data_IF_523320207819
#
_entry.id   IF_523320207819
#
_cell.length_a   1.000
_cell.length_b   1.000
_cell.length_c   1.000
_cell.angle_alpha   90.00
_cell.angle_beta   90.00
_cell.angle_gamma   90.00
#
_symmetry.space_group_name_H-M   'P 1'
#
loop_
_entity.id
_entity.type
_entity.pdbx_description
1 polymer ?
#
# COMPACT_ATOMS: atom_id res chain seq x y z
N UNK A 1 -10.21 -3.93 -20.91
CA UNK A 1 -9.47 -2.62 -20.48
C UNK A 1 -8.21 -2.72 -20.70
N UNK A 2 -8.08 -1.26 -20.80
CA UNK A 2 -6.73 -0.77 -21.02
C UNK A 2 -5.85 -0.73 -20.25
N UNK A 3 -4.65 -1.24 -19.62
CA UNK A 3 -3.75 -1.43 -18.35
C UNK A 3 -4.08 -0.01 -17.65
N UNK A 4 -4.28 1.46 -18.05
CA UNK A 4 -4.39 2.28 -16.93
C UNK A 4 -6.25 2.14 -16.35
N UNK A 5 -6.79 1.24 -16.84
CA UNK A 5 -8.33 1.30 -16.84
C UNK A 5 -8.45 0.04 -15.67
N UNK A 6 -7.64 -0.87 -15.70
CA UNK A 6 -7.31 -2.29 -14.92
C UNK A 6 -6.48 -1.52 -13.41
N UNK A 7 -5.41 -0.77 -14.05
CA UNK A 7 -4.79 0.04 -12.40
C UNK A 7 -5.81 0.69 -11.80
N UNK A 8 -6.64 1.58 -12.57
CA UNK A 8 -7.70 2.34 -11.78
C UNK A 8 -8.76 1.63 -11.38
N UNK A 9 -9.45 0.96 -11.94
CA UNK A 9 -10.41 -0.56 -10.84
C UNK A 9 -9.55 -0.70 -9.90
N UNK A 10 -8.39 -1.69 -10.03
CA UNK A 10 -7.76 -2.45 -8.97
C UNK A 10 -7.83 -0.84 -8.04
N UNK A 11 -7.16 0.11 -7.60
CA UNK A 11 -6.50 1.27 -6.83
C UNK A 11 -8.31 1.85 -6.44
N UNK A 12 -8.89 1.91 -7.01
CA UNK A 12 -10.83 1.73 -6.34
C UNK A 12 -10.72 0.98 -5.51
N UNK A 13 -10.84 0.01 -5.67
CA UNK A 13 -11.25 -1.54 -4.77
C UNK A 13 -10.57 -1.18 -3.84
N UNK A 14 -9.50 -1.30 -3.68
CA UNK A 14 -8.08 -1.28 -2.17
C UNK A 14 -8.58 0.24 -1.95
N UNK A 15 -9.31 1.59 -1.75
CA UNK A 15 -9.19 2.22 -1.37
C UNK A 15 -11.22 2.00 -0.91
N UNK A 16 -11.64 1.36 -1.50
CA UNK A 16 -13.10 0.96 -0.85
C UNK A 16 -13.03 -0.29 -0.09
N UNK A 17 -11.84 -0.78 0.46
CA UNK A 17 -11.69 -1.58 1.24
C UNK A 17 -12.32 -3.46 0.73
N UNK A 18 -12.52 -2.96 -0.79
CA UNK A 18 -13.04 -4.32 -1.25
C UNK A 18 -11.72 -5.18 -2.05
N UNK A 19 -10.40 -6.06 -1.12
CA UNK A 19 -9.40 -6.45 -1.13
C UNK A 19 -9.58 -7.58 -1.91
N UNK A 20 -10.53 -8.78 -1.78
CA UNK A 20 -11.14 -10.18 -2.36
C UNK A 20 -10.88 -9.67 -3.75
N UNK A 21 -11.45 -8.65 -3.82
CA UNK A 21 -11.45 -8.31 -5.50
C UNK A 21 -10.79 -7.67 -5.84
N UNK A 22 -9.79 -6.60 -5.19
CA UNK A 22 -8.35 -6.35 -5.87
C UNK A 22 -7.97 -7.58 -6.04
N UNK A 23 -7.18 -8.73 -4.61
CA UNK A 23 -5.82 -9.59 -5.30
C UNK A 23 -6.61 -10.26 -5.57
N UNK A 24 -7.80 -10.43 -6.52
CA UNK A 24 -8.28 -11.21 -7.68
C UNK A 24 -7.79 -10.93 -9.16
N UNK A 25 -7.40 -9.70 -8.90
CA UNK A 25 -6.82 -8.75 -9.81
C UNK A 25 -4.98 -9.09 -9.97
N UNK A 26 -4.47 -9.57 -9.31
CA UNK A 26 -3.13 -10.08 -8.87
C UNK A 26 -2.47 -11.12 -9.50
N UNK A 27 -1.71 -11.36 -10.00
CA UNK A 27 -0.77 -12.85 -10.24
C UNK A 27 -0.85 -13.48 -9.23
N UNK A 28 -0.95 -15.08 -9.68
CA UNK A 28 -0.07 -15.68 -8.35
C UNK A 28 1.55 -15.09 -7.96
N UNK A 29 2.15 -14.61 -8.62
CA UNK A 29 3.52 -14.58 -8.67
C UNK A 29 3.77 -12.83 -8.15
N UNK A 30 2.32 -11.90 -7.67
CA UNK A 30 2.55 -11.00 -7.43
C UNK A 30 3.87 -10.44 -6.98
N UNK A 31 4.56 -9.20 -6.90
CA UNK A 31 5.35 -9.11 -5.29
C UNK A 31 4.91 -7.51 -5.37
N UNK A 32 4.94 -7.59 -4.02
CA UNK A 32 5.11 -5.43 -3.67
C UNK A 32 6.21 -5.06 -3.47
N UNK A 33 6.99 -4.21 -3.82
CA UNK A 33 8.47 -3.67 -3.26
C UNK A 33 7.97 -2.39 -2.87
N UNK A 34 8.61 -2.06 -1.43
CA UNK A 34 8.42 -0.49 -0.65
C UNK A 34 9.26 -0.54 0.15
N UNK A 35 9.05 0.60 1.07
CA UNK A 35 9.99 0.76 2.44
C UNK A 35 9.40 -0.17 3.28
N UNK A 36 9.69 -1.63 3.19
CA UNK A 36 9.00 -2.52 3.79
C UNK A 36 10.78 -3.66 4.12
N UNK A 37 10.79 -4.24 4.72
CA UNK A 37 11.94 -4.86 4.88
C UNK A 37 12.80 -6.21 3.95
N UNK A 38 11.53 -6.59 3.36
CA UNK A 38 11.33 -7.29 2.29
C UNK A 38 10.34 -7.88 1.25
N UNK A 39 10.32 -7.85 -0.05
CA UNK A 39 9.73 -7.84 -0.93
C UNK A 39 7.96 -9.00 -0.30
N UNK A 40 7.20 -8.51 -0.42
CA UNK A 40 5.88 -9.66 0.28
C UNK A 40 5.31 -9.98 -1.17
N UNK A 41 4.77 -11.26 -0.83
CA UNK A 41 4.02 -11.80 -2.19
C UNK A 41 2.55 -11.13 -1.90
N UNK A 42 1.68 -11.76 -2.56
CA UNK A 42 -0.10 -11.33 -2.72
C UNK A 42 -0.89 -11.59 -1.96
N UNK A 43 -0.76 -12.86 -0.56
CA UNK A 43 -0.92 -13.42 0.39
C UNK A 43 -0.92 -12.51 1.50
N UNK A 44 0.61 -11.94 1.33
CA UNK A 44 0.74 -11.12 2.73
C UNK A 44 0.69 -9.40 2.30
N UNK A 45 0.79 -9.71 1.39
CA UNK A 45 -0.21 -8.09 0.63
C UNK A 45 -1.39 -7.85 0.93
N UNK A 46 -2.31 -9.05 0.89
CA UNK A 46 -4.06 -8.47 1.52
C UNK A 46 -4.06 -9.18 2.59
N UNK A 47 -2.92 -9.16 3.93
CA UNK A 47 -3.28 -9.49 4.97
C UNK A 47 -2.75 -8.29 5.32
N UNK A 48 -1.87 -7.12 5.06
CA UNK A 48 -1.03 -6.21 4.97
C UNK A 48 -2.33 -5.20 4.97
N UNK A 49 -2.82 -5.38 4.15
CA UNK A 49 -4.24 -4.09 3.53
C UNK A 49 -5.58 -4.27 4.10
N UNK A 50 -5.70 -5.54 4.58
CA UNK A 50 -6.60 -5.82 5.39
C UNK A 50 -6.39 -5.13 6.94
N UNK A 51 -5.14 -5.59 7.48
CA UNK A 51 -4.49 -4.51 8.69
C UNK A 51 -4.64 -3.30 8.90
N UNK A 52 -4.17 -2.50 7.96
CA UNK A 52 -4.14 -1.11 7.67
C UNK A 52 -5.47 -0.67 7.77
N UNK A 53 -6.42 -1.43 6.98
CA UNK A 53 -7.94 -0.45 6.99
C UNK A 53 -8.32 -0.64 8.51
N UNK A 54 -8.46 -1.72 9.04
CA UNK A 54 -8.51 -2.29 10.66
C UNK A 54 -7.91 -1.22 11.55
N UNK A 55 -6.64 -1.09 11.37
CA UNK A 55 -6.16 0.19 11.87
C UNK A 55 -6.57 1.77 11.85
N UNK A 56 -6.99 2.06 10.41
CA UNK A 56 -7.37 3.31 10.13
C UNK A 56 -8.73 2.86 9.25
N UNK A 57 -9.47 2.94 9.89
CA UNK A 57 -11.08 2.67 9.33
C UNK A 57 -10.75 3.73 8.23
N UNK A 58 -10.40 5.44 8.57
CA UNK A 58 -10.59 6.43 7.35
C UNK A 58 -9.70 6.35 6.42
N UNK A 59 -9.11 5.36 6.66
CA UNK A 59 -7.48 5.66 5.91
C UNK A 59 -7.91 6.12 4.10
N UNK A 60 -7.65 7.11 3.82
CA UNK A 60 -7.70 7.68 2.28
C UNK A 60 -5.46 7.11 1.78
N UNK A 61 -5.81 6.60 0.42
CA UNK A 61 -4.65 6.39 0.00
C UNK A 61 -4.35 7.34 -0.92
N UNK A 62 -5.42 8.04 -1.59
CA UNK A 62 -5.55 9.58 -2.14
C UNK A 62 -4.41 8.93 -3.92
N UNK A 63 -4.88 7.87 -4.01
CA UNK A 63 -4.51 7.24 -5.72
C UNK A 63 -4.82 7.76 -6.58
N UNK A 64 -3.84 8.64 -7.40
CA UNK A 64 -4.30 8.95 -9.01
C UNK A 64 -3.19 9.02 -9.65
N UNK A 65 -3.64 8.08 -10.71
CA UNK A 65 -2.86 7.61 -11.89
C UNK A 65 -2.53 8.67 -12.83
N UNK A 66 -1.40 8.76 -13.20
CA UNK A 66 -0.81 9.65 -14.04
C UNK A 66 0.20 9.41 -15.31
N UNK A 67 0.21 8.20 -15.29
CA UNK A 67 0.43 7.81 -17.15
C UNK A 67 1.04 6.63 -16.95
N UNK A 68 1.22 5.71 -18.31
CA UNK A 68 1.59 4.66 -18.83
C UNK A 68 2.75 4.43 -19.56
N UNK A 69 3.67 3.75 -19.54
CA UNK A 69 5.06 3.75 -20.38
C UNK A 69 5.16 1.96 -20.30
N UNK A 70 5.03 1.72 -21.57
CA UNK A 70 4.78 0.62 -21.68
C UNK A 70 3.67 -0.50 -20.79
N UNK A 71 4.34 -1.54 -20.33
CA UNK A 71 3.40 -2.31 -18.96
C UNK A 71 3.68 -1.87 -17.72
N UNK A 72 3.46 -0.87 -17.75
CA UNK A 72 4.24 -0.17 -16.74
C UNK A 72 2.84 0.97 -16.35
N UNK A 73 2.10 1.20 -15.25
CA UNK A 73 1.19 2.22 -14.83
C UNK A 73 1.90 3.34 -13.86
N UNK A 74 2.25 4.17 -13.80
CA UNK A 74 2.69 5.18 -12.84
C UNK A 74 1.17 5.96 -12.47
N UNK A 75 1.85 6.16 -10.91
CA UNK A 75 0.71 7.00 -10.29
C UNK A 75 1.32 7.24 -8.74
N UNK A 76 0.62 7.63 -8.06
CA UNK A 76 1.24 8.50 -6.36
C UNK A 76 -0.28 7.72 -5.74
N UNK A 77 0.55 7.89 -4.51
CA UNK A 77 0.12 7.82 -2.60
C UNK A 77 0.14 8.34 -2.24
N UNK A 78 -0.45 8.87 -1.28
CA UNK A 78 -0.41 9.59 -0.14
C UNK A 78 -1.29 9.33 1.40
N UNK A 79 -0.65 8.46 2.13
CA UNK A 79 -1.63 8.28 3.31
C UNK A 79 -2.01 9.00 4.23
N UNK A 80 -3.08 8.90 4.64
CA UNK A 80 -4.03 9.49 5.82
C UNK A 80 -4.49 9.28 6.32
N UNK A 81 -5.43 9.19 7.62
CA UNK A 81 -6.20 8.69 8.28
C UNK A 81 -5.98 8.73 9.95
N UNK A 82 -6.58 8.17 10.60
CA UNK A 82 -6.58 8.18 12.19
C UNK A 82 -6.63 7.16 13.04
N UNK A 83 -5.37 6.83 13.52
CA UNK A 83 -4.81 5.25 14.20
C UNK A 83 -5.96 5.13 15.22
N UNK A 84 -6.90 4.83 14.79
CA UNK A 84 -8.08 4.01 15.83
C UNK A 84 -8.43 2.64 16.64
N UNK A 85 -7.52 1.72 15.45
CA UNK A 85 -7.83 0.41 15.75
C UNK A 85 -6.24 -0.30 16.30
N UNK A 86 -5.71 -0.92 16.32
CA UNK A 86 -4.40 -2.10 16.25
C UNK A 86 -4.12 -1.75 14.99
N UNK A 87 -2.53 -1.79 14.79
CA UNK A 87 -1.88 -1.69 13.57
C UNK A 87 -1.42 -2.97 14.15
N UNK A 88 -1.23 -4.49 13.22
CA UNK A 88 -0.60 -5.02 13.11
C UNK A 88 0.33 -5.52 12.30
N UNK A 89 1.58 -5.02 11.89
CA UNK A 89 2.41 -5.85 10.97
C UNK A 89 3.48 -6.36 10.87
N UNK A 90 2.95 -7.70 12.26
CA UNK A 90 4.06 -8.60 12.40
C UNK A 90 4.48 -9.47 11.21
N UNK A 91 3.50 -9.72 10.44
CA UNK A 91 3.58 -10.20 9.07
C UNK A 91 4.51 -9.92 7.90
N UNK A 92 4.84 -8.59 7.83
CA UNK A 92 6.08 -7.53 7.66
C UNK A 92 7.18 -7.59 8.18
N UNK A 93 7.72 -8.10 9.64
CA UNK A 93 7.92 -7.80 10.46
C UNK A 93 8.37 -6.55 10.93
N UNK A 94 7.35 -5.92 10.94
CA UNK A 94 7.18 -4.15 11.59
C UNK A 94 6.30 -3.99 13.20
N UNK A 95 5.94 -5.42 13.78
CA UNK A 95 5.24 -5.40 15.15
C UNK A 95 4.19 -4.93 15.28
N UNK A 96 3.79 -4.98 16.04
CA UNK A 96 2.40 -4.13 16.35
C UNK A 96 1.82 -3.15 17.56
N UNK A 97 1.26 -2.02 16.96
CA UNK A 97 1.03 -0.99 17.72
C UNK A 97 -0.34 -0.90 17.99
N UNK A 98 -0.40 -0.66 19.86
CA UNK A 98 -2.25 -0.52 19.88
C UNK A 98 -2.05 0.90 19.62
N UNK A 99 -4.02 1.02 19.41
CA UNK A 99 -4.42 2.48 18.88
C UNK A 99 -3.92 3.36 19.92
N UNK A 100 -3.35 4.45 18.84
CA UNK A 100 -2.91 5.84 19.62
C UNK A 100 -3.98 6.98 19.88
N UNK A 101 -5.08 6.73 18.97
CA UNK A 101 -5.72 7.87 18.38
C UNK A 101 -5.32 9.23 18.08
N UNK A 102 -3.76 9.12 17.32
CA UNK A 102 -3.05 9.75 16.23
C UNK A 102 -3.59 9.75 15.25
N UNK A 103 -3.82 11.48 14.28
CA UNK A 103 -3.96 11.56 12.48
C UNK A 103 -2.93 11.16 12.45
N UNK A 104 -2.47 10.75 11.11
CA UNK A 104 -1.78 10.48 10.57
C UNK A 104 -1.60 11.19 8.78
N UNK A 105 -0.78 11.76 8.79
CA UNK A 105 -0.56 11.94 6.91
C UNK A 105 0.55 12.34 6.72
N UNK A 106 1.25 11.73 5.48
CA UNK A 106 2.54 11.59 4.98
C UNK A 106 2.96 12.41 3.74
N UNK A 107 3.81 12.03 3.06
CA UNK A 107 4.35 12.39 2.07
C UNK A 107 3.65 12.04 0.93
N UNK A 108 3.92 12.52 -0.64
CA UNK A 108 3.11 11.62 -1.32
C UNK A 108 4.27 10.99 -2.20
N UNK A 109 4.16 9.56 -2.46
CA UNK A 109 5.02 8.91 -3.12
C UNK A 109 4.53 8.23 -4.40
N UNK A 110 5.63 8.07 -4.83
CA UNK A 110 5.37 7.38 -6.57
C UNK A 110 5.10 5.84 -6.52
N UNK A 111 4.39 5.12 -7.38
CA UNK A 111 4.51 3.94 -7.23
C UNK A 111 4.33 3.09 -9.14
N UNK A 112 5.25 2.66 -9.17
CA UNK A 112 4.90 2.32 -10.59
C UNK A 112 3.93 0.27 -10.40
N UNK A 113 3.34 0.50 -11.34
CA UNK A 113 2.29 -0.75 -11.00
C UNK A 113 2.41 -1.59 -12.14
N UNK A 114 2.70 -2.90 -12.54
CA UNK A 114 3.20 -3.13 -13.81
C UNK A 114 1.65 -4.60 -14.36
N UNK A 115 1.12 -4.30 -15.43
CA UNK A 115 0.33 -4.68 -15.71
C UNK A 115 0.75 -5.73 -16.75
N UNK A 116 -0.08 -6.91 -17.21
CA UNK A 116 0.57 -8.14 -17.86
C UNK A 116 -0.78 -8.79 -18.09
N UNK A 117 -1.25 -9.22 -19.48
CA UNK A 117 -2.48 -10.37 -19.85
C UNK A 117 -3.57 -9.30 -18.82
N UNK A 118 -3.85 -8.46 -18.38
CA UNK A 118 -5.33 -7.97 -17.79
C UNK A 118 -5.07 -8.12 -16.20
N UNK A 119 -3.76 -8.39 -15.96
CA UNK A 119 -3.29 -8.94 -14.58
C UNK A 119 -2.60 -8.28 -13.89
N UNK A 120 -2.26 -7.65 -12.74
CA UNK A 120 -1.34 -6.96 -12.24
C UNK A 120 -0.36 -7.69 -11.33
N UNK A 121 1.16 -7.89 -11.77
CA UNK A 121 2.25 -8.69 -11.62
C UNK A 121 3.57 -7.87 -10.41
N UNK A 122 3.34 -6.39 -10.58
CA UNK A 122 4.73 -5.92 -9.38
C UNK A 122 3.92 -4.92 -9.17
N UNK A 123 3.91 -4.42 -7.89
CA UNK A 123 3.61 -3.06 -7.37
C UNK A 123 5.28 -2.93 -6.85
N UNK A 124 5.31 -1.47 -6.90
CA UNK A 124 6.87 -1.04 -6.49
C UNK A 124 6.84 0.86 -6.36
N UNK A 125 6.65 0.82 -4.62
CA UNK A 125 6.57 1.87 -3.89
C UNK A 125 8.02 2.73 -3.85
N UNK A 126 8.50 3.95 -4.92
CA UNK A 126 9.56 4.64 -4.63
C UNK A 126 9.93 4.62 -3.32
N UNK A 127 11.16 5.05 -3.18
CA UNK A 127 11.43 5.15 -1.65
C UNK A 127 11.57 6.73 -1.30
N UNK A 128 10.71 7.47 -0.68
CA UNK A 128 10.72 9.11 0.13
C UNK A 128 10.63 9.19 1.17
N UNK A 129 11.19 10.01 1.82
CA UNK A 129 11.40 10.40 3.21
C UNK A 129 10.04 11.02 3.88
N UNK A 130 9.20 10.11 4.93
CA UNK A 130 8.41 11.23 4.89
C UNK A 130 7.09 10.52 3.94
N UNK A 131 6.82 9.76 3.73
CA UNK A 131 6.47 9.22 2.82
C UNK A 131 6.05 7.03 3.41
N UNK A 132 4.96 6.67 3.00
CA UNK A 132 5.06 5.07 2.88
C UNK A 132 4.63 4.70 4.56
N UNK A 133 4.87 3.57 5.26
CA UNK A 133 4.20 2.88 6.00
C UNK A 133 5.37 3.35 7.45
N UNK A 134 6.14 3.23 6.87
CA UNK A 134 7.43 3.34 7.98
C UNK A 134 7.16 5.18 8.25
N UNK A 135 6.47 6.33 7.39
CA UNK A 135 6.62 7.28 7.92
C UNK A 135 4.94 7.00 8.85
N UNK A 136 4.06 6.60 9.12
CA UNK A 136 3.19 6.27 9.86
C UNK A 136 3.73 5.83 11.04
N UNK A 137 4.97 4.57 10.84
CA UNK A 137 4.95 4.40 12.31
C UNK A 137 5.83 5.43 12.79
N UNK A 138 6.74 6.29 12.40
CA UNK A 138 7.30 7.45 12.93
C UNK A 138 6.65 8.39 13.46
N UNK A 139 5.61 8.71 12.28
CA UNK A 139 4.67 9.84 13.11
C UNK A 139 3.53 9.23 14.43
N UNK A 140 3.34 7.64 14.81
CA UNK A 140 3.22 7.41 15.79
C UNK A 140 4.05 7.18 16.86
N UNK A 141 5.23 7.16 16.71
CA UNK A 141 5.91 7.04 17.46
C UNK A 141 6.40 5.67 17.77
N UNK A 142 6.40 5.33 16.60
CA UNK A 142 7.14 3.76 16.70
C UNK A 142 8.62 3.65 16.59
N UNK A 143 9.21 3.54 17.23
CA UNK A 143 11.53 3.03 16.78
C UNK A 143 11.16 1.89 15.91
N UNK A 144 11.44 1.98 14.38
CA UNK A 144 11.46 0.68 13.73
C UNK A 144 12.84 0.41 13.58
N UNK A 145 13.36 -1.12 12.83
CA UNK A 145 14.11 -1.30 13.06
C UNK A 145 14.99 -1.30 11.33
N UNK A 146 14.44 -0.58 10.65
CA UNK A 146 14.54 -0.40 9.26
C UNK A 146 15.22 0.95 9.29
N UNK A 147 16.43 1.21 8.79
CA UNK A 147 17.54 2.26 8.38
C UNK A 147 17.63 1.95 6.78
N UNK A 148 17.03 3.42 6.35
CA UNK A 148 17.00 3.81 5.16
C UNK A 148 18.17 4.58 4.66
#
# INVERSE_FOLDING_TARGET
MNKRETVQTFLDAVQKGEFEFASSMLTDNFEFRGPIPEPINKKTWLEMSVNLKAAFPDLNYHFKVIGTDGDIVRSTTQLSGTHTGTLDLSNISLGSTPATNIPVSVKMSKTRITVKNDMITLWVDDPVDGAGLTAILVQLGVKTQLKM
#
